data_IF_000621376968
#
_entry.id   IF_000621376968
#
_cell.length_a   1.000
_cell.length_b   1.000
_cell.length_c   1.000
_cell.angle_alpha   90.00
_cell.angle_beta   90.00
_cell.angle_gamma   90.00
#
_symmetry.space_group_name_H-M   'P 1'
#
loop_
_entity.id
_entity.type
_entity.pdbx_description
1 polymer ?
#
# COMPACT_ATOMS: atom_id res chain seq x y z
N UNK A 1 -15.21 -0.82 -20.93
CA UNK A 1 -15.11 -2.36 -19.47
C UNK A 1 -13.81 -1.68 -19.03
N UNK A 2 -12.55 -1.36 -19.79
CA UNK A 2 -11.13 -1.70 -18.87
C UNK A 2 -11.62 -0.40 -17.49
N UNK A 3 -11.92 0.78 -17.89
CA UNK A 3 -12.04 2.39 -17.11
C UNK A 3 -13.10 1.42 -15.35
N UNK A 4 -14.15 0.54 -15.57
CA UNK A 4 -14.56 0.08 -14.50
C UNK A 4 -13.76 -1.22 -14.14
N UNK A 5 -12.55 -1.80 -14.40
CA UNK A 5 -11.74 -2.53 -14.20
C UNK A 5 -10.59 -1.64 -12.96
N UNK A 6 -10.56 -0.27 -13.58
CA UNK A 6 -9.59 0.35 -12.43
C UNK A 6 -10.17 0.96 -11.54
N UNK A 7 -11.75 1.55 -11.58
CA UNK A 7 -12.25 1.77 -10.54
C UNK A 7 -12.72 0.96 -9.57
N UNK A 8 -12.98 -0.55 -10.17
CA UNK A 8 -12.54 -1.63 -9.26
C UNK A 8 -11.50 -2.31 -8.59
N UNK A 9 -9.98 -1.83 -9.01
CA UNK A 9 -9.07 -1.80 -8.74
C UNK A 9 -8.89 -1.12 -7.17
N UNK A 10 -9.33 0.56 -7.49
CA UNK A 10 -9.12 1.39 -6.72
C UNK A 10 -9.93 0.77 -5.55
N UNK A 11 -11.22 0.26 -5.22
CA UNK A 11 -12.52 0.05 -4.62
C UNK A 11 -11.64 -1.23 -3.72
N UNK A 12 -11.00 -2.34 -4.47
CA UNK A 12 -10.23 -3.53 -3.55
C UNK A 12 -9.34 -2.72 -2.86
N UNK A 13 -8.84 -2.24 -3.20
CA UNK A 13 -7.42 -1.45 -2.17
C UNK A 13 -8.17 -0.74 -1.34
N UNK A 14 -9.38 0.19 -1.17
CA UNK A 14 -9.55 0.96 -0.31
C UNK A 14 -10.39 -0.45 0.91
N UNK A 15 -10.06 -1.65 0.20
CA UNK A 15 -10.88 -1.96 1.51
C UNK A 15 -10.03 -2.92 2.46
N UNK A 16 -8.59 -2.49 2.27
CA UNK A 16 -7.80 -3.05 2.88
C UNK A 16 -7.42 -2.65 4.37
N UNK A 17 -7.53 -1.40 4.12
CA UNK A 17 -7.65 -1.00 5.85
C UNK A 17 -8.79 -1.43 6.92
N UNK A 18 -9.67 -1.37 6.35
CA UNK A 18 -11.32 -2.48 7.06
C UNK A 18 -10.73 -3.64 7.53
N UNK A 19 -10.25 -4.62 6.75
CA UNK A 19 -9.63 -5.81 6.90
C UNK A 19 -8.86 -5.72 8.05
N UNK A 20 -7.95 -4.88 8.20
CA UNK A 20 -6.69 -4.91 8.72
C UNK A 20 -7.04 -4.40 10.26
N UNK A 21 -8.37 -3.33 10.23
CA UNK A 21 -9.00 -3.12 11.33
C UNK A 21 -9.52 -4.38 11.91
N UNK A 22 -10.20 -5.46 11.18
CA UNK A 22 -10.81 -6.17 11.73
C UNK A 22 -9.97 -7.47 12.43
N UNK A 23 -8.92 -7.67 11.74
CA UNK A 23 -7.68 -8.34 12.51
C UNK A 23 -7.00 -7.71 13.95
N UNK A 24 -7.21 -6.19 13.55
CA UNK A 24 -6.87 -6.00 15.20
C UNK A 24 -7.77 -6.16 16.09
N UNK A 25 -9.32 -6.41 15.78
CA UNK A 25 -10.22 -6.87 16.56
C UNK A 25 -10.08 -8.06 17.06
N UNK A 26 -9.65 -9.31 16.70
CA UNK A 26 -9.30 -10.48 16.60
C UNK A 26 -7.83 -10.57 17.47
N UNK A 27 -7.23 -9.51 18.07
CA UNK A 27 -6.12 -9.39 18.84
C UNK A 27 -4.33 -9.82 18.06
N UNK A 28 -4.77 -9.41 16.64
CA UNK A 28 -3.66 -9.65 15.92
C UNK A 28 -2.84 -8.16 16.30
N UNK A 29 -1.41 -8.32 16.05
CA UNK A 29 -0.23 -7.26 16.31
C UNK A 29 -0.26 -6.69 14.95
N UNK A 30 -0.08 -5.07 14.70
CA UNK A 30 0.47 -4.76 13.77
C UNK A 30 1.22 -5.44 12.63
N UNK A 31 2.37 -5.91 13.35
CA UNK A 31 3.39 -6.64 12.67
C UNK A 31 2.39 -8.15 11.82
N UNK A 32 1.77 -8.37 12.89
CA UNK A 32 1.09 -10.24 12.46
C UNK A 32 0.22 -9.61 11.17
N UNK A 33 -0.04 -8.51 10.98
CA UNK A 33 -1.07 -7.89 10.23
C UNK A 33 -0.34 -8.05 8.74
N UNK A 34 0.65 -6.96 9.11
CA UNK A 34 1.87 -6.72 7.89
C UNK A 34 2.27 -8.04 7.49
N UNK A 35 2.78 -8.63 8.40
CA UNK A 35 3.50 -9.83 8.28
C UNK A 35 2.06 -10.90 7.17
N UNK A 36 0.92 -11.07 7.75
CA UNK A 36 0.12 -12.20 6.72
C UNK A 36 -0.25 -11.15 5.41
N UNK A 37 -0.34 -10.22 5.49
CA UNK A 37 -0.23 -9.29 4.01
C UNK A 37 0.56 -9.81 3.40
N UNK A 38 1.97 -9.22 3.39
CA UNK A 38 3.38 -9.45 2.84
C UNK A 38 3.42 -11.04 1.82
N UNK A 39 3.55 -11.81 3.04
CA UNK A 39 3.75 -13.51 3.27
C UNK A 39 2.51 -13.96 1.96
N UNK A 40 1.41 -13.76 2.47
CA UNK A 40 0.24 -14.21 1.12
C UNK A 40 0.24 -13.57 0.72
N UNK A 41 -0.08 -12.31 -0.09
CA UNK A 41 0.74 -11.67 -0.91
C UNK A 41 1.55 -12.08 -1.85
N UNK A 42 2.60 -12.33 -1.69
CA UNK A 42 3.98 -13.21 -2.34
C UNK A 42 3.91 -14.22 -2.59
N UNK A 43 2.84 -15.03 -1.71
CA UNK A 43 2.94 -16.74 -2.16
C UNK A 43 1.80 -16.35 -3.52
N UNK A 44 0.45 -15.83 -3.09
CA UNK A 44 -0.41 -15.42 -4.19
C UNK A 44 0.34 -14.91 -5.67
N UNK A 45 0.69 -13.56 -5.69
CA UNK A 45 1.61 -12.64 -6.95
C UNK A 45 2.84 -13.55 -7.18
N UNK A 46 3.50 -15.16 -6.62
CA UNK A 46 4.44 -15.64 -7.47
C UNK A 46 3.11 -17.00 -8.11
N UNK A 47 2.46 -17.18 -7.25
CA UNK A 47 1.85 -18.34 -7.75
C UNK A 47 0.94 -17.32 -9.29
N UNK A 48 0.60 -16.41 -9.35
CA UNK A 48 -0.47 -15.66 -10.21
C UNK A 48 0.98 -15.43 -11.39
N UNK A 49 1.25 -15.13 -10.78
CA UNK A 49 3.15 -15.30 -11.97
C UNK A 49 3.66 -16.04 -12.88
N UNK A 50 3.62 -17.14 -12.13
CA UNK A 50 4.06 -18.66 -12.34
C UNK A 50 2.63 -18.75 -13.78
N UNK A 51 1.55 -18.51 -13.64
CA UNK A 51 0.64 -18.69 -14.74
C UNK A 51 0.44 -17.26 -15.86
N UNK A 52 0.52 -16.25 -15.58
CA UNK A 52 0.65 -15.28 -16.66
C UNK A 52 1.61 -14.81 -16.93
N UNK A 53 2.72 -14.81 -16.70
CA UNK A 53 4.05 -14.21 -17.55
C UNK A 53 5.41 -14.65 -16.58
N UNK A 54 6.04 -15.94 -16.54
CA UNK A 54 7.11 -16.10 -16.43
C UNK A 54 8.21 -15.21 -16.10
N UNK A 55 8.17 -14.12 -17.22
CA UNK A 55 9.27 -12.86 -17.25
C UNK A 55 9.56 -12.16 -16.33
N UNK A 56 8.41 -12.39 -15.75
CA UNK A 56 8.26 -10.97 -14.01
C UNK A 56 9.16 -11.46 -13.91
N UNK A 57 9.60 -12.88 -13.64
CA UNK A 57 10.59 -12.96 -12.42
C UNK A 57 12.28 -12.88 -12.94
N UNK A 58 12.52 -12.47 -14.12
CA UNK A 58 13.50 -12.36 -14.93
C UNK A 58 14.07 -10.78 -15.13
N UNK A 59 14.81 -10.72 -13.29
CA UNK A 59 15.31 -9.69 -12.94
C UNK A 59 17.14 -9.80 -13.08
N UNK A 60 17.42 -8.38 -12.93
CA UNK A 60 19.41 -8.48 -13.22
C UNK A 60 19.81 -8.48 -12.22
N UNK A 61 20.55 -9.58 -11.61
CA UNK A 61 21.09 -9.53 -10.40
C UNK A 61 21.53 -7.84 -9.63
N UNK A 62 22.37 -7.23 -10.75
CA UNK A 62 22.77 -5.69 -10.05
C UNK A 62 21.33 -4.93 -9.59
N UNK A 63 20.55 -5.38 -10.12
CA UNK A 63 19.38 -4.54 -9.76
C UNK A 63 18.44 -5.27 -8.75
N UNK A 64 19.03 -6.39 -8.02
CA UNK A 64 18.11 -7.04 -6.75
C UNK A 64 18.04 -5.86 -5.66
N UNK A 65 19.00 -5.52 -5.29
CA UNK A 65 19.80 -4.23 -4.43
C UNK A 65 17.90 -2.93 -4.02
N UNK A 66 17.68 -2.83 -5.34
CA UNK A 66 17.04 -1.87 -6.07
C UNK A 66 15.27 -2.60 -5.09
N UNK A 67 15.46 -3.51 -5.37
CA UNK A 67 13.98 -4.39 -5.32
C UNK A 67 14.21 -4.83 -4.01
N UNK A 68 15.16 -5.14 -3.49
CA UNK A 68 14.59 -5.46 -1.91
C UNK A 68 14.76 -3.85 -1.12
N UNK A 69 15.04 -2.96 -1.71
CA UNK A 69 15.12 -1.87 -1.11
C UNK A 69 12.87 -1.19 -0.76
N UNK A 70 13.10 -1.28 -2.07
CA UNK A 70 11.57 -1.11 -2.30
C UNK A 70 10.47 -2.30 -1.48
N UNK A 71 10.71 -3.40 -1.37
CA UNK A 71 10.22 -4.54 -0.19
C UNK A 71 10.43 -3.93 1.16
N UNK A 72 11.53 -3.38 1.68
CA UNK A 72 12.22 -3.19 2.82
C UNK A 72 11.46 -1.75 3.35
N UNK A 73 10.98 -0.87 1.97
CA UNK A 73 10.58 0.38 2.34
C UNK A 73 9.00 0.44 2.46
N UNK A 74 7.88 -0.34 1.86
CA UNK A 74 7.46 -1.31 1.70
C UNK A 74 6.49 -1.93 2.99
N UNK A 75 7.38 -2.44 3.69
CA UNK A 75 7.31 -3.02 4.44
C UNK A 75 7.27 -2.34 5.52
N UNK A 76 8.34 -0.82 5.87
CA UNK A 76 8.36 -0.36 6.32
C UNK A 76 6.99 1.15 6.48
N UNK A 77 6.66 1.44 5.63
CA UNK A 77 5.16 1.64 5.34
C UNK A 77 4.24 1.62 6.04
N UNK A 78 4.05 -0.18 5.42
CA UNK A 78 2.58 -0.73 6.21
C UNK A 78 3.21 -0.66 7.76
N UNK A 79 3.91 -1.49 8.26
CA UNK A 79 4.53 -1.03 9.93
C UNK A 79 4.43 0.48 10.65
N UNK A 80 4.61 1.22 9.64
CA UNK A 80 4.58 2.82 10.60
C UNK A 80 3.17 3.14 10.09
N UNK A 81 2.13 2.97 9.44
CA UNK A 81 0.90 3.23 9.08
C UNK A 81 0.21 2.34 10.23
N UNK A 82 -0.09 1.04 10.56
CA UNK A 82 -0.59 0.00 11.34
C UNK A 82 -0.11 0.75 12.55
N UNK A 83 0.87 0.79 12.89
CA UNK A 83 1.24 1.22 13.97
C UNK A 83 0.14 3.08 14.67
N UNK A 84 -0.12 3.55 13.64
CA UNK A 84 -0.57 4.83 13.63
C UNK A 84 -2.05 4.71 13.75
N UNK A 85 -2.57 3.83 12.98
CA UNK A 85 -3.41 3.96 13.34
C UNK A 85 -3.76 3.24 14.70
N UNK A 86 -2.82 2.13 15.22
CA UNK A 86 -3.32 1.63 16.88
C UNK A 86 -3.51 2.59 17.63
N UNK A 87 -2.13 4.04 17.35
CA UNK A 87 -2.42 4.66 18.19
C UNK A 87 -2.70 6.04 18.02
N UNK A 88 -3.68 6.52 17.28
CA UNK A 88 -4.29 7.69 16.73
C UNK A 88 -5.30 7.67 15.76
N UNK A 89 -5.69 6.46 15.28
CA UNK A 89 -7.01 6.02 14.85
C UNK A 89 -6.80 5.90 13.35
N UNK A 90 -7.53 5.43 11.75
CA UNK A 90 -7.67 5.11 10.66
C UNK A 90 -7.39 6.59 10.12
N UNK A 91 -8.81 7.60 10.43
CA UNK A 91 -8.75 8.45 9.91
C UNK A 91 -7.37 9.05 9.85
N UNK A 92 -6.28 9.53 11.42
CA UNK A 92 -5.24 10.55 11.36
C UNK A 92 -4.01 10.00 10.18
N UNK A 93 -4.15 8.57 10.33
CA UNK A 93 -3.24 7.42 9.17
C UNK A 93 -3.53 7.89 8.61
N UNK A 94 -4.67 7.67 7.57
CA UNK A 94 -4.64 8.29 6.23
C UNK A 94 -4.46 9.64 5.93
N UNK A 95 -4.52 10.81 6.31
CA UNK A 95 -4.25 11.59 6.29
C UNK A 95 -2.67 12.05 6.16
N UNK A 96 -2.39 11.42 7.11
CA UNK A 96 -0.57 11.47 7.17
C UNK A 96 0.21 10.86 5.60
N UNK A 97 -0.86 9.21 5.51
CA UNK A 97 -0.02 8.71 4.29
C UNK A 97 -0.09 9.54 2.69
N UNK A 98 -1.34 10.30 2.74
CA UNK A 98 -1.43 11.10 2.02
C UNK A 98 -0.84 12.25 1.35
N UNK A 99 0.03 12.61 2.31
CA UNK A 99 0.80 13.51 2.01
C UNK A 99 2.17 12.93 1.28
N UNK A 100 2.11 11.70 0.51
CA UNK A 100 3.16 10.71 0.74
C UNK A 100 3.95 11.68 -1.00
N UNK A 101 2.79 12.33 -1.51
CA UNK A 101 3.01 13.28 -2.70
C UNK A 101 3.98 14.51 -2.54
N UNK A 102 4.09 15.04 -1.51
CA UNK A 102 4.95 15.90 -0.68
C UNK A 102 6.66 15.33 -0.97
N UNK A 103 6.78 13.79 -0.28
CA UNK A 103 7.81 13.14 -0.34
C UNK A 103 8.26 12.98 -1.76
N UNK A 104 7.19 12.42 -2.59
CA UNK A 104 7.42 11.88 -3.79
C UNK A 104 8.33 13.09 -4.54
N UNK A 105 7.85 14.43 -4.44
CA UNK A 105 8.17 15.33 -5.12
C UNK A 105 9.77 15.63 -4.69
N UNK A 106 10.01 15.88 -3.02
CA UNK A 106 11.29 15.92 -3.03
C UNK A 106 12.37 14.68 -3.46
N UNK A 107 12.15 13.50 -3.51
CA UNK A 107 13.18 12.82 -3.90
C UNK A 107 13.36 12.88 -5.54
N UNK A 108 12.14 13.11 -5.95
CA UNK A 108 12.07 13.91 -7.76
C UNK A 108 13.28 14.41 -8.11
N UNK A 109 13.23 15.86 -7.06
CA UNK A 109 14.53 16.71 -7.63
C UNK A 109 15.68 16.08 -7.38
N UNK A 110 15.84 15.39 -6.11
CA UNK A 110 17.20 14.98 -5.29
C UNK A 110 17.67 13.65 -5.95
N UNK A 111 17.20 12.82 -6.86
CA UNK A 111 17.32 11.54 -7.73
C UNK A 111 17.11 11.33 -9.26
N UNK A 112 15.97 12.06 -9.20
CA UNK A 112 15.57 12.01 -10.56
C UNK A 112 15.80 13.72 -11.58
N UNK A 113 16.37 14.88 -10.89
CA UNK A 113 16.69 16.34 -10.88
C UNK A 113 15.56 16.47 -11.91
N UNK A 114 14.48 16.43 -11.54
CA UNK A 114 12.99 16.80 -12.09
C UNK A 114 12.73 18.24 -11.89
N UNK A 115 12.21 19.07 -12.60
CA UNK A 115 11.80 20.81 -11.88
C UNK A 115 10.59 20.46 -11.68
N UNK A 116 10.33 21.70 -10.31
CA UNK A 116 9.04 21.55 -9.94
C UNK A 116 8.21 22.53 -10.67
N UNK A 117 6.80 22.09 -11.04
CA UNK A 117 6.17 23.55 -10.76
C UNK A 117 5.46 23.78 -10.12
N UNK A 118 5.19 25.24 -9.55
CA UNK A 118 4.18 26.01 -8.68
C UNK A 118 3.32 25.27 -8.27
N UNK A 119 2.35 25.10 -9.70
CA UNK A 119 1.15 23.98 -9.61
C UNK A 119 1.25 22.98 -9.12
N UNK A 120 2.00 21.95 -9.20
CA UNK A 120 2.23 20.92 -8.55
C UNK A 120 2.57 20.93 -7.46
N UNK A 121 3.27 22.07 -6.77
CA UNK A 121 3.02 22.42 -5.26
C UNK A 121 1.63 22.52 -4.47
N UNK A 122 1.03 23.49 -5.38
CA UNK A 122 -0.35 24.00 -4.74
C UNK A 122 -1.74 22.65 -5.27
N UNK A 123 -1.19 21.87 -6.34
CA UNK A 123 -2.33 20.29 -5.79
C UNK A 123 -2.07 19.69 -4.62
N UNK A 124 -0.72 19.51 -3.85
CA UNK A 124 -0.07 18.84 -3.17
C UNK A 124 -0.72 19.35 -1.69
N UNK A 125 -0.43 20.60 -1.71
CA UNK A 125 -1.52 21.32 -0.40
C UNK A 125 -2.97 21.29 -0.79
N UNK A 126 -3.05 21.48 -1.71
CA UNK A 126 -4.81 21.11 -1.59
C UNK A 126 -5.36 19.90 -1.58
N UNK A 127 -4.74 18.84 -1.89
CA UNK A 127 -4.90 17.53 -1.51
C UNK A 127 -4.94 17.15 -0.30
N UNK A 128 -3.62 17.58 0.48
CA UNK A 128 -3.77 17.38 2.34
C UNK A 128 -4.62 18.03 2.73
N UNK A 129 -5.14 19.39 2.22
CA UNK A 129 -6.16 19.96 3.13
C UNK A 129 -7.55 19.40 2.72
N UNK A 130 -7.73 18.63 1.74
CA UNK A 130 -8.97 17.79 1.57
C UNK A 130 -8.79 16.72 1.88
N UNK A 131 -8.01 16.24 2.36
CA UNK A 131 -7.99 14.78 3.10
C UNK A 131 -7.92 15.39 5.05
N UNK A 132 -7.57 16.49 5.31
CA UNK A 132 -7.70 17.07 6.71
C UNK A 132 -9.44 17.62 6.71
N UNK A 133 -10.23 17.53 5.42
CA UNK A 133 -11.55 18.08 5.85
C UNK A 133 -12.23 16.89 5.65
N UNK A 134 -11.90 15.98 4.91
CA UNK A 134 -12.78 14.52 4.72
C UNK A 134 -12.58 13.33 5.59
N UNK A 135 -11.28 14.20 7.07
CA UNK A 135 -10.95 13.32 7.95
C UNK A 135 -11.90 13.87 9.38
N UNK A 136 -12.17 13.14 10.32
CA UNK A 136 -12.34 13.07 11.59
C UNK A 136 -11.53 13.81 12.60
N UNK A 137 -10.07 14.27 12.03
CA UNK A 137 -9.06 14.70 12.49
C UNK A 137 -9.34 15.99 13.37
N UNK A 138 -10.04 16.55 13.42
CA UNK A 138 -10.22 17.73 14.01
C UNK A 138 -10.76 16.91 15.60
N UNK A 139 -11.11 16.12 15.51
CA UNK A 139 -11.60 15.55 16.76
C UNK A 139 -10.87 14.21 17.32
N UNK A 140 -9.82 14.13 17.22
CA UNK A 140 -8.82 13.14 17.66
C UNK A 140 -8.01 13.77 18.40
N UNK A 141 -7.56 12.92 19.70
CA UNK A 141 -6.49 13.46 21.04
C UNK A 141 -5.32 13.61 19.87
N UNK A 142 -4.72 14.47 20.05
CA UNK A 142 -3.11 14.55 19.37
C UNK A 142 -1.96 13.54 19.83
N UNK A 143 -1.32 12.65 18.99
CA UNK A 143 -0.66 11.87 19.72
C UNK A 143 0.49 12.07 18.69
N UNK A 144 1.82 12.38 19.37
CA UNK A 144 3.01 12.84 18.57
C UNK A 144 3.63 11.76 18.20
N UNK A 145 3.41 10.54 19.07
CA UNK A 145 4.44 9.00 18.50
C UNK A 145 2.87 8.93 17.18
N UNK A 146 2.07 9.02 17.37
CA UNK A 146 1.50 8.75 16.02
C UNK A 146 1.01 9.28 14.73
N UNK A 147 1.59 10.85 15.15
CA UNK A 147 1.93 12.01 14.33
C UNK A 147 3.08 11.07 13.48
N UNK A 148 4.10 11.25 14.26
CA UNK A 148 5.65 10.47 13.62
C UNK A 148 5.23 9.12 13.19
N UNK A 149 4.66 8.03 13.34
CA UNK A 149 4.82 7.75 12.64
C UNK A 149 3.67 7.28 11.14
N UNK A 150 2.81 8.28 11.04
CA UNK A 150 2.85 8.36 9.65
C UNK A 150 3.03 9.49 9.22
N UNK A 151 3.73 10.15 9.74
CA UNK A 151 4.95 10.97 8.76
C UNK A 151 5.98 10.00 7.85
N UNK A 152 6.06 9.27 8.84
CA UNK A 152 7.64 8.13 8.48
C UNK A 152 6.64 7.16 7.84
N UNK A 153 5.25 6.88 7.33
CA UNK A 153 4.51 5.68 6.43
C UNK A 153 4.74 6.57 5.04
N UNK A 154 4.35 7.90 5.15
CA UNK A 154 4.48 8.86 3.89
C UNK A 154 5.77 9.13 3.26
N UNK A 155 6.66 9.74 4.08
CA UNK A 155 8.25 9.15 3.88
C UNK A 155 8.48 8.25 2.92
N UNK A 156 8.68 6.37 3.97
CA UNK A 156 8.78 5.66 3.35
C UNK A 156 7.68 4.92 2.45
N UNK A 157 6.82 5.08 1.33
CA UNK A 157 5.98 5.36 0.54
C UNK A 157 6.77 6.05 -1.00
N UNK A 158 6.71 7.43 -0.36
CA UNK A 158 7.50 8.27 -1.02
C UNK A 158 8.93 7.62 -2.03
N UNK A 159 9.49 7.04 -1.06
CA UNK A 159 10.57 6.11 -1.19
C UNK A 159 10.20 4.68 -2.35
N UNK A 160 9.04 4.39 -1.99
CA UNK A 160 8.94 2.86 -2.67
C UNK A 160 8.29 3.71 -3.93
N UNK A 161 7.55 4.74 -4.22
CA UNK A 161 7.40 4.94 -5.30
C UNK A 161 8.82 5.88 -6.26
N UNK A 162 9.10 5.79 -5.74
CA UNK A 162 10.53 6.36 -6.49
C UNK A 162 11.82 5.35 -6.77
N UNK A 163 11.85 4.48 -5.90
CA UNK A 163 12.51 3.00 -6.35
C UNK A 163 11.49 2.46 -7.58
N UNK A 164 10.63 2.57 -7.29
CA UNK A 164 9.60 1.78 -8.74
C UNK A 164 9.54 2.45 -9.99
N UNK A 165 9.38 3.74 -9.65
CA UNK A 165 9.81 5.04 -11.40
C UNK A 165 11.44 4.68 -11.79
N UNK A 166 12.35 4.40 -10.52
CA UNK A 166 13.60 3.89 -11.60
C UNK A 166 13.83 2.96 -11.88
N UNK A 167 12.98 1.46 -11.28
CA UNK A 167 12.98 0.38 -12.33
C UNK A 167 12.10 -0.11 -13.19
N UNK A 168 11.06 0.88 -13.12
CA UNK A 168 10.24 0.63 -14.30
C UNK A 168 10.88 1.59 -15.73
N UNK A 169 11.85 2.90 -15.08
CA UNK A 169 12.98 3.59 -16.19
C UNK A 169 14.00 2.48 -16.74
N UNK A 170 14.15 1.62 -15.80
CA UNK A 170 15.66 0.35 -16.17
C UNK A 170 14.48 -0.83 -17.16
N UNK A 171 13.53 -1.06 -17.68
CA UNK A 171 12.82 -1.64 -18.29
C UNK A 171 12.36 -2.68 -17.58
N UNK A 172 11.49 -2.53 -16.52
CA UNK A 172 10.88 -3.21 -15.79
C UNK A 172 9.24 -2.94 -15.78
N UNK A 173 8.52 -4.15 -15.71
CA UNK A 173 7.07 -4.17 -15.20
C UNK A 173 6.60 -3.65 -14.37
N UNK A 174 5.72 -2.83 -13.79
CA UNK A 174 5.27 -2.79 -12.69
C UNK A 174 4.89 -3.64 -12.34
N UNK A 175 4.46 -4.65 -12.66
CA UNK A 175 4.03 -6.04 -11.98
C UNK A 175 4.59 -6.60 -11.50
N UNK A 176 6.29 -6.81 -12.04
CA UNK A 176 7.58 -6.96 -11.69
C UNK A 176 7.69 -6.68 -10.64
N UNK A 177 7.87 -5.15 -10.11
CA UNK A 177 8.66 -4.43 -9.46
C UNK A 177 7.36 -4.63 -7.93
N UNK A 178 6.23 -4.88 -8.52
CA UNK A 178 4.97 -5.20 -6.72
C UNK A 178 5.32 -6.74 -6.48
N UNK A 179 5.52 -7.55 -7.40
CA UNK A 179 6.01 -9.22 -7.53
C UNK A 179 7.43 -8.91 -5.92
N UNK A 180 8.08 -8.06 -6.56
CA UNK A 180 9.41 -8.79 -6.04
C UNK A 180 9.49 -7.85 -4.44
N UNK A 181 8.28 -6.16 -4.89
CA UNK A 181 8.52 -5.78 -3.44
C UNK A 181 7.86 -6.62 -2.23
N UNK A 182 6.54 -7.72 -2.83
CA UNK A 182 6.06 -8.28 -1.87
C UNK A 182 7.12 -9.33 -1.47
N UNK A 183 7.55 -9.61 -2.10
CA UNK A 183 8.87 -11.00 -1.70
C UNK A 183 9.48 -10.68 -1.11
N UNK A 184 9.96 -9.25 -0.83
CA UNK A 184 11.30 -9.18 0.31
C UNK A 184 10.40 -8.79 1.38
N UNK A 185 9.52 -7.75 1.14
CA UNK A 185 8.91 -7.21 2.23
C UNK A 185 7.91 -8.20 2.85
N UNK A 186 7.94 -9.59 2.58
CA UNK A 186 7.38 -11.34 2.94
C UNK A 186 8.38 -11.99 3.95
N UNK A 187 9.54 -11.83 3.00
CA UNK A 187 10.65 -12.13 3.53
C UNK A 187 11.36 -11.34 5.40
N UNK A 188 11.29 -10.23 4.99
CA UNK A 188 11.31 -9.51 6.02
C UNK A 188 10.50 -10.04 7.21
N UNK A 189 9.04 -9.82 6.96
CA UNK A 189 8.21 -10.14 7.56
C UNK A 189 8.48 -11.43 8.34
N UNK A 190 8.65 -12.61 7.98
CA UNK A 190 9.02 -13.90 8.13
C UNK A 190 9.88 -13.82 10.04
N UNK A 191 10.50 -12.28 10.01
CA UNK A 191 10.63 -12.31 11.86
C UNK A 191 9.70 -12.90 12.65
N UNK A 192 8.52 -12.44 12.16
CA UNK A 192 7.24 -12.83 13.11
C UNK A 192 6.61 -14.12 12.92
N UNK A 193 6.95 -14.96 12.07
CA UNK A 193 6.19 -16.21 11.53
C UNK A 193 5.85 -17.01 12.73
N UNK A 194 6.76 -16.77 13.94
CA UNK A 194 6.51 -17.75 14.41
C UNK A 194 4.93 -17.67 15.75
N UNK A 195 5.14 -15.95 15.80
CA UNK A 195 4.24 -15.37 17.11
C UNK A 195 2.68 -15.60 16.22
N UNK A 196 3.05 -15.21 14.13
CA UNK A 196 1.88 -15.18 13.46
C UNK A 196 1.03 -16.84 13.72
N UNK A 197 1.92 -17.95 13.54
CA UNK A 197 1.39 -19.23 13.24
C UNK A 197 0.77 -19.64 14.68
N UNK A 198 0.95 -19.18 15.71
CA UNK A 198 0.81 -19.29 16.99
C UNK A 198 -1.01 -18.59 17.47
N UNK A 199 -0.95 -17.38 17.14
CA UNK A 199 -2.05 -16.44 16.94
C UNK A 199 -3.04 -17.06 15.30
N UNK A 200 -2.56 -17.78 14.54
CA UNK A 200 -3.42 -18.36 13.45
C UNK A 200 -4.16 -19.57 13.86
N UNK A 201 -3.57 -20.42 14.90
CA UNK A 201 -4.20 -21.82 15.61
C UNK A 201 -4.85 -21.55 16.00
N UNK A 202 -5.18 -20.69 16.42
CA UNK A 202 -6.29 -19.81 17.81
C UNK A 202 -7.45 -19.25 17.51
N UNK A 203 -7.11 -19.00 15.97
CA UNK A 203 -7.83 -18.22 15.37
C UNK A 203 -9.13 -19.22 14.50
N UNK A 204 -10.26 -18.85 15.04
CA UNK A 204 -11.37 -19.33 14.00
C UNK A 204 -12.04 -18.96 11.96
N UNK A 205 -12.77 -20.10 12.04
CA UNK A 205 -12.32 -19.78 10.42
C UNK A 205 -13.15 -18.55 9.71
N UNK A 206 -13.42 -17.63 10.21
CA UNK A 206 -13.56 -16.02 10.04
C UNK A 206 -12.12 -15.41 10.05
N UNK A 207 -11.36 -15.30 11.28
CA UNK A 207 -10.18 -14.75 11.18
C UNK A 207 -9.27 -15.21 9.86
N UNK A 208 -8.96 -16.62 9.61
CA UNK A 208 -8.33 -17.30 8.61
C UNK A 208 -9.08 -16.47 6.99
N UNK A 209 -10.00 -16.14 6.98
CA UNK A 209 -10.96 -15.71 5.81
C UNK A 209 -10.44 -14.35 5.59
N UNK A 210 -10.62 -13.32 7.12
CA UNK A 210 -10.06 -12.03 6.71
C UNK A 210 -8.61 -12.05 6.14
N UNK A 211 -7.70 -12.91 6.77
CA UNK A 211 -6.48 -13.19 6.49
C UNK A 211 -6.01 -13.38 4.67
N UNK A 212 -6.57 -14.48 4.42
CA UNK A 212 -6.70 -14.52 3.35
C UNK A 212 -7.45 -13.34 2.00
N UNK A 213 -8.63 -12.57 2.58
CA UNK A 213 -9.33 -11.56 2.06
C UNK A 213 -8.35 -9.90 1.60
N UNK A 214 -7.66 -9.80 2.97
CA UNK A 214 -6.57 -8.57 3.01
C UNK A 214 -5.42 -8.66 2.07
N UNK A 215 -5.02 -10.22 1.95
CA UNK A 215 -4.13 -10.33 0.95
C UNK A 215 -4.50 -10.27 -0.36
N UNK A 216 -5.39 -10.72 -1.17
CA UNK A 216 -6.05 -10.78 -2.36
C UNK A 216 -6.91 -9.64 -2.35
N UNK A 217 -7.06 -8.73 -1.70
CA UNK A 217 -7.69 -7.43 -1.86
C UNK A 217 -6.59 -6.40 -2.28
N UNK A 218 -4.97 -6.76 -1.35
CA UNK A 218 -4.41 -5.68 -1.46
C UNK A 218 -3.14 -5.54 -2.74
N UNK A 219 -3.32 -6.91 -3.35
CA UNK A 219 -2.66 -7.61 -4.54
C UNK A 219 -2.86 -8.60 -5.67
N UNK A 220 -3.31 -9.65 -5.72
CA UNK A 220 -3.41 -9.97 -7.16
C UNK A 220 -4.30 -9.75 -7.57
N UNK A 221 -5.92 -9.41 -6.92
CA UNK A 221 -6.99 -9.09 -7.76
C UNK A 221 -6.58 -7.58 -8.40
N UNK A 222 -6.55 -6.81 -7.51
CA UNK A 222 -6.39 -5.26 -7.93
C UNK A 222 -5.07 -5.28 -9.01
N UNK A 223 -3.93 -5.52 -8.72
CA UNK A 223 -2.87 -5.39 -9.65
C UNK A 223 -3.08 -6.00 -10.89
N UNK A 224 -3.91 -7.01 -10.88
CA UNK A 224 -4.20 -7.57 -12.29
C UNK A 224 -5.22 -7.21 -13.11
N UNK A 225 -6.44 -6.48 -12.75
CA UNK A 225 -7.27 -5.80 -13.02
C UNK A 225 -6.75 -4.06 -13.58
N UNK A 226 -5.99 -3.62 -12.76
CA UNK A 226 -4.99 -2.40 -12.89
C UNK A 226 -3.90 -2.67 -14.12
N UNK A 227 -3.32 -3.66 -14.13
CA UNK A 227 -2.06 -3.69 -15.19
C UNK A 227 -2.47 -3.91 -16.30
N UNK A 228 -3.68 -4.96 -16.20
CA UNK A 228 -4.19 -5.52 -17.69
C UNK A 228 -5.16 -4.07 -18.26
N UNK A 229 -5.41 -3.01 -17.33
CA UNK A 229 -5.99 -2.21 -17.69
C UNK A 229 -5.23 -0.51 -19.10
N UNK A 230 -4.15 -0.90 -17.81
CA UNK A 230 -3.00 0.15 -18.41
C UNK A 230 -2.28 0.02 -19.70
N UNK A 231 -2.56 -1.35 -19.91
CA UNK A 231 -1.92 -1.76 -21.75
C UNK A 231 -3.09 -0.89 -23.04
N UNK A 232 -4.47 -0.30 -22.18
CA UNK A 232 -5.67 -0.30 -23.17
C UNK A 232 -5.81 1.56 -22.59
N UNK A 233 -5.84 1.96 -21.57
CA UNK A 233 -5.78 3.31 -20.79
C UNK A 233 -4.62 3.94 -20.34
N UNK A 234 -4.51 5.14 -20.96
CA UNK A 234 -3.66 6.29 -20.92
C UNK A 234 -3.16 6.25 -19.00
N UNK A 235 -2.36 6.24 -18.67
CA UNK A 235 -1.78 6.40 -16.99
C UNK A 235 -2.42 7.65 -16.51
N UNK A 236 -2.58 8.88 -16.88
CA UNK A 236 -3.13 9.83 -16.38
C UNK A 236 -4.67 9.68 -15.79
N UNK A 237 -5.41 9.13 -16.72
CA UNK A 237 -6.42 8.69 -16.31
C UNK A 237 -6.64 7.39 -15.90
N UNK A 238 -5.89 6.11 -16.07
CA UNK A 238 -6.00 5.84 -15.13
C UNK A 238 -5.95 6.04 -13.29
N UNK A 239 -4.81 6.87 -12.95
CA UNK A 239 -4.60 8.04 -11.61
C UNK A 239 -5.61 8.48 -11.29
N UNK A 240 -6.56 9.07 -12.10
CA UNK A 240 -7.70 9.68 -11.97
C UNK A 240 -8.73 8.37 -11.22
N UNK A 241 -9.12 7.30 -11.92
CA UNK A 241 -9.87 6.03 -11.57
C UNK A 241 -9.44 5.31 -10.52
N UNK A 242 -8.22 5.36 -10.03
CA UNK A 242 -7.90 4.69 -8.88
C UNK A 242 -7.96 5.98 -7.54
N UNK A 243 -8.83 6.82 -7.85
CA UNK A 243 -8.91 8.20 -6.15
C UNK A 243 -10.22 7.86 -5.87
N UNK A 244 -11.01 6.11 -6.81
CA UNK A 244 -12.12 5.74 -5.97
C UNK A 244 -11.26 4.38 -4.57
N UNK A 245 -10.35 4.10 -4.36
CA UNK A 245 -9.92 4.02 -3.66
C UNK A 245 -9.92 4.96 -2.01
N UNK A 246 -9.66 5.75 -1.90
CA UNK A 246 -10.29 6.40 -0.65
C UNK A 246 -11.41 6.65 -0.77
N UNK A 247 -12.82 7.22 -1.21
CA UNK A 247 -13.94 6.96 -1.33
C UNK A 247 -14.53 5.71 -0.92
N UNK A 248 -13.94 4.37 -1.26
CA UNK A 248 -14.11 3.26 -0.64
C UNK A 248 -14.12 3.01 0.86
N UNK A 249 -13.10 3.37 1.07
CA UNK A 249 -12.38 3.61 2.20
C UNK A 249 -13.60 4.00 3.31
N UNK A 250 -13.38 5.01 3.07
CA UNK A 250 -14.39 6.04 3.66
C UNK A 250 -15.66 5.65 4.03
N UNK A 251 -16.28 5.09 3.04
CA UNK A 251 -17.92 4.86 3.16
C UNK A 251 -17.57 3.76 4.19
N UNK A 252 -16.79 2.35 4.18
CA UNK A 252 -16.68 1.29 4.72
C UNK A 252 -16.24 1.78 6.11
N UNK A 253 -15.40 2.46 6.46
CA UNK A 253 -15.06 2.60 7.82
C UNK A 253 -16.12 3.23 8.60
N UNK A 254 -17.08 4.55 7.96
CA UNK A 254 -18.09 5.10 8.26
C UNK A 254 -19.50 4.48 9.04
N UNK A 255 -19.70 3.24 8.00
CA UNK A 255 -20.81 2.08 8.02
C UNK A 255 -20.61 0.91 9.30
N UNK A 256 -19.51 0.25 8.87
CA UNK A 256 -18.88 -0.64 9.88
C UNK A 256 -18.06 -0.80 11.00
N UNK A 257 -17.34 0.66 11.29
CA UNK A 257 -16.28 0.46 12.38
C UNK A 257 -16.95 1.82 13.13
N UNK A 258 -18.61 2.22 13.38
CA UNK A 258 -19.02 2.84 14.09
C UNK A 258 -19.02 2.27 15.56
#
# INVERSE_FOLDING_TARGET
MEKIKIILAGALWGTVGLFASILFCYGFSTYQVGAIRFILSAIFIIVFALFYDRRLFKIKIKHIFLFALTGLFNFLTTICYYNCISVSGASLACVLLYTTPFFVLGYSILFLRKKINAVCVLSIICCVVSCCFASSVFSAEFSLSGFLLGIASAVFNGAVTICSVKLIKLGYDGLSVSLYSFIFGGLISCFWIKSLFTALFTCGINCTLSCVFIALTSTVIPYSLYFASLKKVEEEKAVVLTSSEPFVATILESILLR
#
